data_IF_595479437782
#
_entry.id   IF_595479437782
#
_cell.length_a   1.000
_cell.length_b   1.000
_cell.length_c   1.000
_cell.angle_alpha   90.00
_cell.angle_beta   90.00
_cell.angle_gamma   90.00
#
_symmetry.space_group_name_H-M   'P 1'
#
loop_
_entity.id
_entity.type
_entity.pdbx_description
1 polymer ?
#
# COMPACT_ATOMS: atom_id res chain seq x y z
N UNK A 1 -1.32 4.28 0.61
CA UNK A 1 -1.11 5.25 -0.10
C UNK A 1 -2.10 5.14 -1.34
N UNK A 2 -2.49 6.47 -1.74
CA UNK A 2 -4.14 6.57 -2.72
C UNK A 2 -3.46 6.44 -3.87
N UNK A 3 -4.36 5.59 -5.36
CA UNK A 3 -4.02 6.17 -6.39
C UNK A 3 -5.61 6.43 -7.21
N UNK A 4 -5.16 7.55 -7.76
CA UNK A 4 -5.01 8.15 -8.93
C UNK A 4 -5.13 8.59 -10.45
N UNK A 5 -6.05 8.75 -11.47
CA UNK A 5 -5.77 8.14 -12.64
C UNK A 5 -4.89 9.49 -12.91
N UNK A 6 -5.96 10.84 -12.54
CA UNK A 6 -5.13 12.02 -13.27
C UNK A 6 -4.71 12.80 -12.22
N UNK A 7 -4.14 14.01 -12.36
CA UNK A 7 -3.85 15.14 -11.49
C UNK A 7 -4.84 15.88 -10.91
N UNK A 8 -5.80 15.92 -11.50
CA UNK A 8 -6.86 16.35 -11.25
C UNK A 8 -7.42 16.26 -9.94
N UNK A 9 -7.84 14.77 -9.73
CA UNK A 9 -8.25 14.03 -9.16
C UNK A 9 -7.94 14.00 -7.66
N UNK A 10 -6.68 14.91 -7.55
CA UNK A 10 -5.89 14.36 -6.28
C UNK A 10 -6.07 15.19 -4.98
N UNK A 11 -6.91 16.41 -5.55
CA UNK A 11 -7.53 17.84 -4.64
C UNK A 11 -8.95 17.71 -4.04
N UNK A 12 -9.71 16.99 -4.70
CA UNK A 12 -11.28 16.94 -4.63
C UNK A 12 -11.94 15.30 -5.04
N UNK A 13 -11.03 14.84 -5.64
CA UNK A 13 -11.71 13.65 -6.72
C UNK A 13 -11.28 12.28 -5.26
N UNK A 14 -12.09 11.47 -5.55
CA UNK A 14 -11.68 9.82 -4.84
C UNK A 14 -10.86 9.39 -5.59
N UNK A 15 -10.06 8.42 -5.01
CA UNK A 15 -8.80 7.65 -5.19
C UNK A 15 -9.74 6.19 -5.81
N UNK A 16 -8.88 6.17 -7.02
CA UNK A 16 -9.06 4.59 -7.90
C UNK A 16 -9.15 4.07 -7.09
N UNK A 17 -7.76 3.70 -6.12
CA UNK A 17 -7.82 2.37 -5.75
C UNK A 17 -6.92 3.12 -3.81
N UNK A 18 -6.56 2.52 -2.86
CA UNK A 18 -5.50 2.49 -1.44
C UNK A 18 -4.91 0.96 -1.74
N UNK A 19 -3.47 1.16 -2.17
CA UNK A 19 -2.69 0.59 -1.54
C UNK A 19 -2.05 0.70 -0.55
N UNK A 20 -1.52 -0.56 0.62
CA UNK A 20 -1.03 -0.73 1.93
C UNK A 20 -0.25 -1.82 1.48
N UNK A 21 0.99 -1.31 2.27
CA UNK A 21 2.28 -2.57 2.68
C UNK A 21 2.48 -2.82 4.04
N UNK A 22 1.69 -3.95 4.27
CA UNK A 22 1.83 -3.93 5.64
C UNK A 22 2.76 -5.38 6.96
N UNK A 23 3.61 -5.33 7.65
CA UNK A 23 4.50 -5.93 7.80
C UNK A 23 3.86 -7.35 8.35
N UNK A 24 4.00 -8.80 7.98
CA UNK A 24 3.82 -9.60 8.43
C UNK A 24 4.21 -10.20 9.85
N UNK A 25 4.66 -9.61 10.67
CA UNK A 25 5.24 -9.80 11.86
C UNK A 25 5.91 -8.19 12.19
N UNK A 26 4.95 -7.94 13.31
CA UNK A 26 4.99 -6.65 13.98
C UNK A 26 6.59 -6.57 14.99
N UNK A 27 7.32 -5.48 15.20
CA UNK A 27 8.39 -5.52 16.21
C UNK A 27 9.63 -6.11 16.14
N UNK A 28 9.91 -6.39 14.44
CA UNK A 28 11.29 -6.71 14.17
C UNK A 28 11.45 -5.36 12.88
N UNK A 29 13.39 -5.40 13.17
CA UNK A 29 13.97 -4.58 12.73
C UNK A 29 13.83 -4.66 10.87
N UNK A 30 12.44 -5.11 10.14
CA UNK A 30 12.28 -5.19 8.80
C UNK A 30 11.78 -3.90 8.33
N UNK A 31 12.67 -3.86 7.10
CA UNK A 31 12.01 -2.52 6.23
C UNK A 31 11.63 -3.50 4.77
N UNK A 32 10.96 -2.51 4.21
CA UNK A 32 9.97 -2.33 2.93
C UNK A 32 11.33 -2.75 1.48
N UNK A 33 12.37 -2.65 1.64
CA UNK A 33 13.41 -2.46 0.83
C UNK A 33 14.22 -3.38 0.30
N UNK A 34 14.90 -3.94 1.91
CA UNK A 34 15.93 -5.30 2.22
C UNK A 34 15.21 -6.31 2.32
N UNK A 35 13.67 -6.40 2.88
CA UNK A 35 13.12 -7.43 3.57
C UNK A 35 11.45 -7.67 2.57
N UNK A 36 11.43 -7.80 1.47
CA UNK A 36 9.92 -7.07 0.84
C UNK A 36 9.31 -8.58 1.07
N UNK A 37 9.72 -9.79 1.35
CA UNK A 37 9.17 -11.19 1.36
C UNK A 37 8.09 -10.96 3.13
N UNK A 38 8.69 -9.77 3.94
CA UNK A 38 8.11 -9.66 4.75
C UNK A 38 7.23 -8.85 5.00
N UNK A 39 6.66 -8.15 3.74
CA UNK A 39 5.68 -7.43 4.07
C UNK A 39 4.45 -7.84 2.62
N UNK A 40 3.29 -7.63 3.04
CA UNK A 40 2.19 -7.91 2.25
C UNK A 40 1.42 -6.64 1.60
N UNK A 41 0.57 -6.92 0.29
CA UNK A 41 0.41 -5.70 -0.25
C UNK A 41 -1.51 -6.05 -0.26
N UNK A 42 -2.09 -4.93 0.01
CA UNK A 42 -3.24 -5.37 0.25
C UNK A 42 -3.78 -3.93 -1.18
N UNK A 43 -4.96 -3.89 -1.61
CA UNK A 43 -5.05 -2.98 -2.34
C UNK A 43 -6.78 -3.20 -1.99
N UNK A 44 -7.14 -1.84 -1.57
CA UNK A 44 -8.65 -1.40 -1.21
C UNK A 44 -9.00 -2.30 -0.23
N UNK A 45 -7.80 -2.88 1.08
CA UNK A 45 -7.79 -3.68 1.95
C UNK A 45 -8.02 -5.25 1.73
N UNK A 46 -7.39 -5.50 0.46
CA UNK A 46 -8.17 -7.36 -0.05
C UNK A 46 -6.30 -7.58 0.11
N UNK A 47 -5.63 -8.37 0.42
CA UNK A 47 -4.69 -9.23 0.25
C UNK A 47 -4.51 -9.21 -1.35
N UNK A 48 -3.07 -8.67 -1.93
CA UNK A 48 -3.08 -9.49 -3.34
C UNK A 48 -1.67 -10.44 -3.12
N UNK A 49 -2.08 -11.70 -3.90
CA UNK A 49 -1.22 -12.73 -3.75
C UNK A 49 -0.68 -12.92 -5.15
#
# INVERSE_FOLDING_TARGET
MNIYLWKEDIEDGESVMTAEYRPVEYGKDYDVVNNPDKFQLYIDGKEIK
#
